data_IF_865536423094
#
_entry.id   IF_865536423094
#
_cell.length_a   1.000
_cell.length_b   1.000
_cell.length_c   1.000
_cell.angle_alpha   90.00
_cell.angle_beta   90.00
_cell.angle_gamma   90.00
#
_symmetry.space_group_name_H-M   'P 1'
#
loop_
_entity.id
_entity.type
_entity.pdbx_description
1 polymer ?
#
# COMPACT_ATOMS: atom_id res chain seq x y z
N UNK A 1 -16.18 1.59 -11.60
CA UNK A 1 -14.45 1.03 -11.34
C UNK A 1 -14.52 0.35 -9.88
N UNK A 2 -14.83 -0.72 -9.64
CA UNK A 2 -14.23 -1.42 -8.49
C UNK A 2 -12.71 -1.23 -7.46
N UNK A 3 -13.14 -0.91 -6.63
CA UNK A 3 -11.65 -0.65 -5.74
C UNK A 3 -11.09 -1.68 -5.46
N UNK A 4 -9.61 -1.75 -5.42
CA UNK A 4 -8.90 -2.52 -5.04
C UNK A 4 -9.09 -3.15 -3.93
N UNK A 5 -8.63 -4.33 -3.64
CA UNK A 5 -8.85 -5.18 -1.89
C UNK A 5 -7.94 -4.37 -1.16
N UNK A 6 -7.29 -3.85 -1.12
CA UNK A 6 -6.21 -3.23 -0.21
C UNK A 6 -5.00 -2.09 -1.01
N UNK A 7 -4.65 -1.37 0.15
CA UNK A 7 -3.62 -0.68 -0.54
C UNK A 7 -2.97 0.27 0.76
N UNK A 8 -1.38 -0.44 0.81
CA UNK A 8 -1.03 -0.27 2.31
C UNK A 8 -0.10 0.72 2.30
N UNK A 9 0.52 0.87 1.01
CA UNK A 9 1.60 1.95 1.10
C UNK A 9 1.34 3.18 0.22
N UNK A 10 0.87 4.31 1.47
CA UNK A 10 0.74 5.50 0.06
C UNK A 10 1.09 6.47 1.34
N UNK A 11 1.80 7.67 0.45
CA UNK A 11 2.31 8.93 1.19
C UNK A 11 1.38 9.86 0.80
N UNK A 12 1.47 11.10 1.97
CA UNK A 12 0.39 12.54 2.19
C UNK A 12 1.29 13.02 2.24
N UNK A 13 0.81 14.26 2.33
CA UNK A 13 1.62 15.58 3.21
C UNK A 13 2.28 15.84 4.49
N UNK A 14 2.00 14.44 5.13
CA UNK A 14 2.89 14.12 6.48
C UNK A 14 3.87 13.69 6.14
N UNK A 15 4.34 13.55 4.88
CA UNK A 15 5.95 12.79 4.06
C UNK A 15 6.54 14.41 3.64
N UNK A 16 7.01 15.26 4.51
CA UNK A 16 7.14 16.51 4.55
C UNK A 16 8.15 16.89 3.31
N UNK A 17 9.35 16.12 3.91
CA UNK A 17 10.80 15.81 3.10
C UNK A 17 10.89 14.87 1.80
N UNK A 18 9.99 14.84 1.37
CA UNK A 18 9.41 14.06 0.38
C UNK A 18 9.09 14.97 -1.38
N UNK A 19 10.15 15.00 -1.60
CA UNK A 19 9.31 15.94 -3.00
C UNK A 19 8.79 15.45 -4.24
N UNK A 20 8.46 14.08 -4.25
CA UNK A 20 7.56 13.68 -4.74
C UNK A 20 5.82 13.42 -4.37
N UNK A 21 5.90 14.02 -3.43
CA UNK A 21 4.43 14.25 -2.53
C UNK A 21 4.35 15.48 -2.89
N UNK A 22 2.89 15.64 -3.92
CA UNK A 22 2.34 17.11 -4.09
C UNK A 22 1.20 17.49 -2.65
N UNK A 23 1.10 18.70 -2.69
CA UNK A 23 0.13 19.61 -1.79
C UNK A 23 -1.33 18.74 -1.56
N UNK A 24 -1.56 18.42 -2.90
CA UNK A 24 -3.29 17.50 -2.78
C UNK A 24 -3.16 16.12 -2.26
N UNK A 25 -1.91 15.46 -1.82
CA UNK A 25 -1.95 14.59 -1.40
C UNK A 25 -2.16 14.70 0.16
N UNK A 26 -3.41 14.39 0.31
CA UNK A 26 -3.65 14.54 1.74
C UNK A 26 -4.66 13.63 2.26
N UNK A 27 -4.26 12.93 3.43
CA UNK A 27 -4.99 12.17 3.94
C UNK A 27 -6.41 12.04 3.43
N UNK A 28 -7.12 13.20 4.13
CA UNK A 28 -8.38 13.32 3.29
C UNK A 28 -9.09 13.42 1.71
N UNK A 29 -8.06 13.89 1.28
CA UNK A 29 -8.24 13.26 -0.30
C UNK A 29 -7.91 12.07 -0.48
N UNK A 30 -7.09 11.28 0.12
CA UNK A 30 -7.55 9.60 -0.14
C UNK A 30 -8.02 8.81 0.32
N UNK A 31 -8.54 9.51 1.00
CA UNK A 31 -10.10 8.61 2.03
C UNK A 31 -11.04 8.94 1.03
N UNK A 32 -11.59 10.17 0.50
CA UNK A 32 -12.15 10.83 -0.89
C UNK A 32 -12.50 9.61 -1.71
N UNK A 33 -10.95 9.56 -2.29
CA UNK A 33 -10.94 8.71 -3.37
C UNK A 33 -11.85 7.74 -3.58
N UNK A 34 -11.67 6.69 -2.13
CA UNK A 34 -11.98 5.56 -2.10
C UNK A 34 -11.41 4.39 -3.20
N UNK A 35 -10.37 4.55 -3.68
CA UNK A 35 -9.60 3.46 -4.52
C UNK A 35 -9.35 2.36 -4.01
N UNK A 36 -9.05 1.73 -2.75
CA UNK A 36 -9.48 0.23 -2.34
C UNK A 36 -10.19 0.07 -1.17
N UNK A 37 -10.69 -0.97 -0.94
CA UNK A 37 -11.64 -1.40 0.18
C UNK A 37 -11.08 -1.10 1.32
N UNK A 38 -9.23 -1.39 1.83
CA UNK A 38 -8.82 -1.03 3.09
C UNK A 38 -7.87 -0.08 2.41
N UNK A 39 -7.76 0.82 2.66
CA UNK A 39 -6.14 1.74 2.58
C UNK A 39 -5.70 1.86 4.31
N UNK A 40 -4.46 1.97 4.27
CA UNK A 40 -3.23 2.58 4.84
C UNK A 40 -2.37 3.80 4.84
N UNK A 41 -2.51 4.84 5.57
CA UNK A 41 -1.44 5.71 5.02
C UNK A 41 -0.21 5.42 5.89
N UNK A 42 0.88 5.13 5.09
CA UNK A 42 2.36 4.93 5.33
C UNK A 42 3.27 6.04 5.57
N UNK A 43 3.22 7.38 5.68
CA UNK A 43 4.55 8.52 5.59
C UNK A 43 5.48 7.78 6.27
N UNK A 44 6.27 8.37 5.73
CA UNK A 44 8.36 8.29 6.05
C UNK A 44 7.81 8.40 7.48
N UNK A 45 8.87 7.47 8.32
CA UNK A 45 8.89 7.83 9.78
C UNK A 45 9.74 9.13 10.42
N UNK A 46 10.10 9.71 9.82
CA UNK A 46 11.56 10.54 9.80
C UNK A 46 10.98 11.57 9.61
N UNK A 47 9.79 11.66 9.08
CA UNK A 47 8.74 12.81 8.56
C UNK A 47 8.00 12.75 9.67
N UNK A 48 7.15 11.55 10.19
CA UNK A 48 6.12 11.63 10.93
C UNK A 48 6.24 11.47 12.37
N UNK A 49 7.56 11.14 12.76
CA UNK A 49 7.77 10.93 14.16
C UNK A 49 8.25 11.86 15.34
N UNK A 50 8.47 13.51 15.45
CA UNK A 50 7.98 14.01 15.85
C UNK A 50 6.67 14.73 16.25
N UNK A 51 5.69 14.18 14.95
CA UNK A 51 4.02 14.56 14.73
C UNK A 51 3.11 13.53 14.77
N UNK A 52 3.77 12.41 15.30
CA UNK A 52 2.88 11.13 15.55
C UNK A 52 2.00 11.16 15.43
N UNK A 53 1.16 11.67 16.94
CA UNK A 53 -0.17 11.46 17.75
C UNK A 53 -0.81 12.55 16.77
N UNK A 54 -0.09 13.50 15.78
CA UNK A 54 -1.39 14.46 14.83
C UNK A 54 -1.42 13.53 13.48
N UNK A 55 -0.71 13.03 13.28
CA UNK A 55 -0.67 11.93 12.09
C UNK A 55 -1.65 10.75 12.23
N UNK A 56 -1.61 10.13 13.60
CA UNK A 56 -2.26 9.14 13.46
C UNK A 56 -3.70 9.22 13.77
N UNK A 57 -4.16 10.82 14.48
CA UNK A 57 -5.22 11.28 14.81
C UNK A 57 -5.86 11.41 13.34
N UNK A 58 -5.69 11.90 12.37
CA UNK A 58 -5.76 12.95 10.91
C UNK A 58 -6.35 11.38 10.05
N UNK A 59 -5.29 10.28 10.41
CA UNK A 59 -5.67 8.87 9.95
C UNK A 59 -6.58 8.04 10.15
N UNK A 60 -6.86 7.84 11.30
CA UNK A 60 -8.03 7.07 11.90
C UNK A 60 -9.30 8.20 12.19
N UNK A 61 -9.18 9.83 11.51
CA UNK A 61 -10.40 10.39 11.69
C UNK A 61 -10.89 10.32 10.63
N UNK A 62 -9.81 9.89 9.22
CA UNK A 62 -10.22 9.48 7.95
C UNK A 62 -11.25 8.18 7.67
N UNK A 63 -10.86 7.26 8.75
CA UNK A 63 -11.12 5.87 8.91
C UNK A 63 -10.07 5.34 7.73
N UNK A 64 -8.76 5.57 7.86
CA UNK A 64 -7.74 4.65 7.15
C UNK A 64 -6.94 4.03 8.28
N UNK A 65 -6.30 3.06 7.77
CA UNK A 65 -4.92 2.82 8.48
C UNK A 65 -3.79 3.22 8.76
N UNK A 66 -3.38 2.93 10.12
CA UNK A 66 -1.86 4.04 10.55
C UNK A 66 -0.68 2.73 10.24
N UNK A 67 -0.14 3.05 9.44
CA UNK A 67 1.04 2.56 8.57
C UNK A 67 2.33 3.34 8.91
N UNK A 68 3.41 3.04 8.81
CA UNK A 68 4.88 4.04 8.74
C UNK A 68 5.65 3.12 7.53
N UNK A 69 6.32 3.80 6.86
CA UNK A 69 7.22 3.07 6.17
C UNK A 69 8.77 4.00 6.79
N UNK A 70 9.54 2.92 7.26
CA UNK A 70 10.83 2.77 7.83
C UNK A 70 12.26 2.73 7.02
N UNK A 71 13.09 3.86 7.00
CA UNK A 71 14.21 3.79 6.12
C UNK A 71 15.42 2.83 7.00
N UNK A 72 14.97 1.79 6.83
CA UNK A 72 16.33 0.50 7.16
C UNK A 72 16.92 1.03 8.65
N UNK A 73 17.37 -0.29 9.00
CA UNK A 73 17.72 -0.30 10.18
C UNK A 73 17.95 0.42 11.58
N UNK A 74 18.17 1.71 11.02
CA UNK A 74 18.61 2.90 11.80
C UNK A 74 17.55 3.31 12.76
N UNK A 75 15.93 3.51 12.17
CA UNK A 75 14.76 4.03 12.52
C UNK A 75 14.18 2.78 13.19
N UNK A 76 14.97 1.66 13.00
CA UNK A 76 13.79 0.57 13.33
C UNK A 76 13.10 0.75 15.07
N UNK A 77 14.30 1.42 16.13
CA UNK A 77 13.80 1.34 17.44
C UNK A 77 12.72 2.45 17.29
N UNK A 78 12.93 3.72 16.93
CA UNK A 78 11.78 4.96 16.72
C UNK A 78 10.48 3.83 16.36
N UNK A 79 10.76 3.12 15.03
CA UNK A 79 9.38 2.63 14.59
C UNK A 79 8.44 1.73 15.86
N UNK A 80 9.27 0.80 16.74
CA UNK A 80 8.77 0.24 17.75
C UNK A 80 7.80 1.08 18.84
N UNK A 81 8.36 2.11 18.95
CA UNK A 81 7.99 2.91 19.71
C UNK A 81 6.79 3.98 19.48
N UNK A 82 6.38 3.72 18.19
CA UNK A 82 4.92 4.32 17.37
C UNK A 82 3.96 3.01 17.07
N UNK A 83 2.51 3.64 17.85
CA UNK A 83 1.54 2.68 17.47
C UNK A 83 1.12 2.48 15.79
N UNK A 84 1.88 2.42 14.85
CA UNK A 84 1.70 1.73 13.87
C UNK A 84 1.08 0.66 13.71
N UNK A 85 0.13 0.29 12.81
CA UNK A 85 -0.73 -1.36 12.90
C UNK A 85 0.50 -2.25 11.88
N UNK A 86 1.33 -1.79 11.07
CA UNK A 86 2.25 -2.01 10.12
C UNK A 86 3.10 -1.37 9.68
N UNK A 87 4.15 -2.36 9.22
CA UNK A 87 5.98 -1.64 8.75
C UNK A 87 5.78 -2.05 7.32
N UNK A 88 5.75 -0.94 6.65
CA UNK A 88 6.93 -0.87 5.24
C UNK A 88 8.25 -0.71 5.24
N UNK A 89 8.86 -1.75 5.24
CA UNK A 89 10.28 -1.62 5.72
C UNK A 89 11.37 -1.55 3.92
N UNK A 90 12.39 -0.25 4.35
CA UNK A 90 13.41 -0.17 3.37
C UNK A 90 14.56 -1.24 3.88
N UNK A 91 14.18 -2.47 3.43
CA UNK A 91 15.53 -3.85 3.62
C UNK A 91 16.34 -3.58 2.34
N UNK A 92 17.55 -2.74 2.54
CA UNK A 92 18.53 -2.78 0.91
C UNK A 92 19.36 -4.33 1.84
N UNK A 93 20.43 -4.34 0.70
CA UNK A 93 21.55 -5.74 1.03
C UNK A 93 22.43 -5.45 1.96
N UNK A 94 22.04 -5.25 2.80
CA UNK A 94 22.63 -4.54 4.72
C UNK A 94 22.77 -5.72 5.44
N UNK A 95 23.47 -6.36 6.04
CA UNK A 95 23.66 -6.88 7.24
C UNK A 95 22.12 -6.49 8.43
N UNK A 96 22.87 -5.26 9.24
CA UNK A 96 21.71 -4.55 9.73
C UNK A 96 20.35 -4.43 8.90
N UNK A 97 20.00 -4.12 7.81
CA UNK A 97 18.95 -4.31 7.34
C UNK A 97 17.75 -5.69 7.72
N UNK A 98 18.49 -6.50 7.71
CA UNK A 98 17.96 -7.88 7.60
C UNK A 98 17.41 -7.87 9.09
N UNK A 99 18.49 -7.70 10.06
CA UNK A 99 18.22 -7.34 11.33
C UNK A 99 17.22 -6.95 11.93
N UNK A 100 17.50 -5.53 11.37
CA UNK A 100 16.41 -4.46 11.43
C UNK A 100 15.00 -4.95 11.15
N UNK A 101 14.86 -6.06 9.93
CA UNK A 101 13.65 -6.81 9.56
C UNK A 101 12.96 -7.85 10.69
N UNK A 102 13.81 -8.97 11.35
CA UNK A 102 13.49 -9.20 12.44
C UNK A 102 13.44 -8.52 13.72
N UNK A 103 13.98 -7.90 13.93
CA UNK A 103 13.49 -6.73 15.20
C UNK A 103 11.95 -6.21 15.41
N UNK A 104 11.51 -5.56 13.92
CA UNK A 104 10.34 -5.37 13.57
C UNK A 104 9.21 -6.28 13.62
N UNK A 105 9.81 -7.57 13.27
CA UNK A 105 8.69 -8.39 13.07
C UNK A 105 8.50 -9.22 15.04
N UNK A 106 9.06 -9.05 15.92
CA UNK A 106 9.23 -9.52 17.01
C UNK A 106 7.96 -8.58 17.65
N UNK A 107 7.93 -7.33 17.26
CA UNK A 107 7.24 -6.69 17.29
C UNK A 107 5.43 -7.34 17.82
N UNK A 108 5.02 -8.43 16.81
CA UNK A 108 3.86 -8.94 16.16
C UNK A 108 3.35 -8.08 15.55
N UNK A 109 3.53 -7.59 14.64
CA UNK A 109 3.22 -6.46 13.97
C UNK A 109 3.17 -6.64 12.29
N UNK A 110 2.91 -7.08 11.46
CA UNK A 110 2.98 -6.82 10.07
C UNK A 110 4.32 -6.19 9.42
N UNK A 111 5.28 -6.89 8.91
CA UNK A 111 6.31 -6.42 8.25
C UNK A 111 6.23 -6.16 6.62
N UNK A 112 5.99 -5.07 5.77
CA UNK A 112 6.21 -5.42 4.54
C UNK A 112 7.86 -5.32 3.65
N UNK A 113 8.51 -5.76 3.29
CA UNK A 113 9.37 -5.60 2.46
C UNK A 113 9.15 -4.43 1.59
N UNK A 114 9.66 -3.40 1.54
CA UNK A 114 9.10 -2.36 0.42
C UNK A 114 10.18 -2.40 -0.79
N UNK A 115 9.22 -2.33 -2.22
CA UNK A 115 9.77 -2.19 -3.52
C UNK A 115 10.84 -2.90 -3.32
N UNK A 116 11.67 -4.28 -2.40
CA UNK A 116 12.97 -5.04 -2.56
C UNK A 116 13.62 -4.93 -3.76
N UNK A 117 13.55 -4.74 -5.44
CA UNK A 117 14.05 -5.06 -6.51
C UNK A 117 14.59 -3.53 -7.00
N UNK A 118 14.41 -2.36 -5.91
CA UNK A 118 14.60 -0.78 -6.53
C UNK A 118 15.48 -0.54 -5.05
N UNK A 119 15.34 -1.35 -4.05
CA UNK A 119 16.57 -1.17 -2.98
C UNK A 119 17.49 -2.28 -3.14
N UNK A 120 17.45 -3.42 -3.97
CA UNK A 120 18.47 -4.28 -4.42
C UNK A 120 18.47 -5.57 -3.27
N UNK A 121 17.77 -5.79 -2.49
CA UNK A 121 17.31 -6.66 -1.57
C UNK A 121 17.57 -7.68 -1.97
N UNK A 122 18.23 -8.53 -1.23
CA UNK A 122 18.62 -10.33 -1.52
C UNK A 122 17.56 -11.04 -0.45
N UNK A 123 16.35 -11.30 -1.34
CA UNK A 123 15.49 -11.84 -0.61
C UNK A 123 15.61 -13.42 0.16
N UNK A 124 16.34 -13.66 -0.09
CA UNK A 124 17.20 -15.01 0.35
C UNK A 124 17.40 -14.89 1.63
N UNK A 125 17.79 -13.76 2.48
CA UNK A 125 18.59 -13.03 3.08
C UNK A 125 17.17 -12.69 4.29
N UNK A 126 16.22 -12.20 3.32
CA UNK A 126 14.93 -11.89 4.34
C UNK A 126 13.89 -13.19 5.12
N UNK A 127 13.58 -12.42 6.49
CA UNK A 127 12.91 -14.01 7.08
C UNK A 127 11.79 -14.05 6.29
N UNK A 128 11.26 -15.04 6.17
CA UNK A 128 10.25 -16.03 5.41
C UNK A 128 8.61 -14.98 6.10
N UNK A 129 8.90 -14.77 7.43
CA UNK A 129 7.67 -14.40 8.25
C UNK A 129 7.38 -13.19 7.21
N UNK A 130 8.34 -12.34 6.92
CA UNK A 130 8.12 -11.04 6.12
C UNK A 130 7.02 -11.05 5.01
N UNK A 131 6.02 -10.12 4.61
CA UNK A 131 5.30 -9.90 3.10
C UNK A 131 6.67 -9.54 2.37
N UNK A 132 6.03 -9.62 1.14
CA UNK A 132 7.11 -8.69 0.11
C UNK A 132 6.13 -8.18 -0.98
N UNK A 133 6.43 -6.88 -1.31
CA UNK A 133 5.31 -6.11 -1.56
C UNK A 133 5.86 -6.01 -3.22
N UNK A 134 4.83 -5.51 -4.34
CA UNK A 134 4.80 -6.08 -5.74
C UNK A 134 4.55 -3.99 -6.08
N UNK A 135 5.35 -3.66 -5.81
CA UNK A 135 4.83 -1.94 -5.83
C UNK A 135 4.59 -1.66 -7.48
N UNK A 136 3.66 -1.14 -7.13
CA UNK A 136 3.10 -0.21 -8.69
C UNK A 136 3.70 1.33 -9.43
N UNK A 137 4.20 1.63 -8.60
CA UNK A 137 5.27 2.61 -9.15
C UNK A 137 6.53 2.24 -9.14
N UNK A 138 7.08 1.08 -8.95
CA UNK A 138 8.58 0.98 -9.98
C UNK A 138 8.83 -0.79 -10.48
N UNK A 139 7.29 -1.47 -10.08
CA UNK A 139 7.53 -2.80 -10.67
C UNK A 139 8.30 -2.66 -12.45
N UNK A 140 7.74 -1.66 -13.31
CA UNK A 140 7.52 -1.73 -14.38
C UNK A 140 8.82 -1.40 -15.37
N UNK A 141 10.04 -0.35 -14.32
CA UNK A 141 11.21 -0.96 -14.51
C UNK A 141 12.35 -1.42 -13.59
N UNK A 142 11.74 -2.64 -12.88
CA UNK A 142 12.72 -3.19 -12.57
C UNK A 142 12.29 -5.08 -12.54
N UNK A 143 13.60 -5.81 -13.09
CA UNK A 143 13.38 -7.29 -13.05
C UNK A 143 12.60 -8.18 -12.77
N UNK A 144 11.27 -7.65 -12.46
CA UNK A 144 10.10 -8.60 -12.10
C UNK A 144 9.99 -9.94 -11.88
N UNK A 145 10.25 -10.62 -12.74
CA UNK A 145 10.68 -11.63 -13.17
C UNK A 145 11.65 -12.88 -11.93
N UNK A 146 12.83 -11.51 -11.18
CA UNK A 146 12.91 -12.32 -10.04
C UNK A 146 12.48 -13.09 -8.82
N UNK A 147 11.14 -12.23 -9.13
CA UNK A 147 10.05 -12.33 -8.30
C UNK A 147 9.76 -13.97 -8.14
N UNK A 148 9.81 -14.30 -8.85
CA UNK A 148 9.33 -15.63 -9.55
C UNK A 148 9.81 -16.73 -8.39
N UNK A 149 10.88 -17.06 -8.21
CA UNK A 149 12.03 -17.57 -7.30
C UNK A 149 11.48 -17.71 -6.24
N UNK A 150 10.99 -16.84 -5.59
CA UNK A 150 10.56 -16.75 -4.17
C UNK A 150 8.97 -17.15 -4.14
N UNK A 151 7.79 -16.87 -4.90
CA UNK A 151 6.92 -17.14 -4.84
C UNK A 151 5.71 -18.06 -3.75
N UNK A 152 6.67 -19.77 -3.58
CA UNK A 152 6.87 -20.32 -3.15
C UNK A 152 6.95 -19.91 -1.18
N UNK A 153 8.22 -18.85 -1.10
CA UNK A 153 8.87 -18.59 -0.10
C UNK A 153 7.86 -17.24 1.14
N UNK A 154 7.57 -16.47 0.56
CA UNK A 154 6.78 -15.55 0.50
C UNK A 154 5.33 -15.30 0.76
N UNK A 155 4.65 -14.49 1.43
CA UNK A 155 3.37 -14.31 1.09
C UNK A 155 3.06 -12.79 0.30
N UNK A 156 2.78 -12.20 -0.27
CA UNK A 156 2.87 -10.89 -1.43
C UNK A 156 1.68 -10.02 -1.24
N UNK A 157 2.07 -8.35 -1.09
CA UNK A 157 0.76 -7.95 -1.25
C UNK A 157 1.18 -6.75 -2.42
N UNK A 158 0.32 -5.99 -2.34
CA UNK A 158 -0.01 -4.89 -4.07
C UNK A 158 -0.37 -3.66 -3.83
N UNK A 159 0.80 -2.89 -3.61
CA UNK A 159 0.44 -1.72 -3.34
C UNK A 159 0.56 -0.57 -4.06
N UNK A 160 0.35 0.94 -4.24
CA UNK A 160 -0.02 1.93 -5.40
C UNK A 160 1.69 2.67 -4.85
N UNK A 161 2.30 2.80 -3.80
CA UNK A 161 3.03 3.46 -3.31
C UNK A 161 3.11 5.08 -3.92
N UNK A 162 1.73 5.71 -3.73
CA UNK A 162 1.36 6.85 -4.42
C UNK A 162 1.59 8.01 -3.44
N UNK A 163 2.15 9.03 -4.21
CA UNK A 163 2.87 10.57 -3.84
C UNK A 163 2.08 11.11 -4.77
N UNK A 164 0.90 10.73 -5.18
CA UNK A 164 0.03 11.94 -6.31
C UNK A 164 -1.03 11.17 -5.95
N UNK A 165 -2.45 12.03 -6.69
CA UNK A 165 -3.75 11.53 -6.56
C UNK A 165 -3.62 10.69 -7.71
N UNK A 166 -3.18 10.86 -8.81
CA UNK A 166 -3.27 10.19 -9.64
C UNK A 166 -2.38 9.03 -9.73
N UNK A 167 -1.59 8.72 -8.88
CA UNK A 167 -0.78 7.30 -8.44
C UNK A 167 -1.82 6.40 -7.59
N UNK A 168 -2.35 6.79 -7.07
CA UNK A 168 -3.69 5.73 -6.55
C UNK A 168 -4.37 4.54 -7.06
N UNK A 169 -3.53 4.10 -8.02
CA UNK A 169 -3.48 2.74 -8.79
C UNK A 169 -2.64 1.81 -8.49
N UNK A 170 -3.03 0.57 -9.02
CA UNK A 170 -1.88 -0.77 -9.04
C UNK A 170 -2.11 -1.74 -10.10
N UNK A 171 -2.40 -1.04 -11.22
CA UNK A 171 -3.28 -2.09 -12.43
C UNK A 171 -1.67 -2.66 -12.93
N UNK A 172 -0.39 -2.22 -13.06
CA UNK A 172 0.88 -2.39 -13.26
C UNK A 172 0.94 -3.82 -12.72
N UNK A 173 1.07 -3.46 -10.95
CA UNK A 173 1.61 -4.01 -10.06
C UNK A 173 0.68 -5.57 -10.08
N UNK A 174 -0.58 -5.03 -9.95
CA UNK A 174 -1.71 -6.58 -10.24
C UNK A 174 -1.35 -7.43 -11.47
N UNK A 175 -1.21 -6.76 -12.91
CA UNK A 175 -0.56 -7.31 -13.89
C UNK A 175 0.31 -8.30 -13.99
N UNK A 176 1.45 -7.97 -12.91
CA UNK A 176 2.61 -8.89 -12.77
C UNK A 176 2.26 -9.39 -11.51
N UNK A 177 1.78 -9.63 -10.87
CA UNK A 177 1.53 -10.72 -9.94
C UNK A 177 0.73 -12.00 -10.61
N UNK A 178 -0.40 -11.20 -11.67
CA UNK A 178 -0.81 -12.06 -12.81
C UNK A 178 -0.01 -13.29 -13.32
N UNK A 179 1.11 -12.48 -13.88
CA UNK A 179 1.71 -13.03 -15.01
C UNK A 179 2.76 -13.72 -13.82
N UNK A 180 3.10 -13.88 -12.59
CA UNK A 180 3.64 -14.34 -11.79
C UNK A 180 2.78 -15.90 -11.22
N UNK A 181 1.36 -15.65 -11.13
CA UNK A 181 0.56 -16.48 -10.37
C UNK A 181 0.61 -16.25 -8.97
N UNK A 182 0.90 -15.03 -8.38
CA UNK A 182 0.55 -14.52 -7.09
C UNK A 182 -0.46 -14.02 -6.57
N UNK A 183 -0.65 -14.76 -6.07
CA UNK A 183 -2.28 -14.50 -5.13
C UNK A 183 -1.58 -13.21 -3.83
N UNK A 184 -2.27 -12.18 -4.22
CA UNK A 184 -2.21 -10.89 -3.33
C UNK A 184 -2.78 -11.38 -1.66
N UNK A 185 -1.97 -11.37 -0.82
CA UNK A 185 -2.57 -11.76 0.58
C UNK A 185 -3.00 -10.41 1.70
N UNK A 186 -4.20 -10.52 1.70
CA UNK A 186 -4.79 -9.27 2.14
C UNK A 186 -4.53 -9.51 4.04
N UNK A 187 -3.99 -8.28 4.37
CA UNK A 187 -3.75 -8.13 5.80
C UNK A 187 -4.92 -7.62 7.19
N UNK A 188 -5.72 -6.87 6.55
CA UNK A 188 -6.74 -6.45 6.95
C UNK A 188 -7.96 -5.98 6.98
N UNK A 189 -8.23 -7.47 5.80
CA UNK A 189 -9.35 -7.74 5.40
C UNK A 189 -10.78 -7.85 6.34
N UNK A 190 -11.71 -6.71 6.45
CA UNK A 190 -12.55 -6.84 7.07
C UNK A 190 -13.06 -8.11 7.22
N UNK A 191 -13.56 -9.05 8.01
CA UNK A 191 -14.91 -9.97 8.02
C UNK A 191 -15.66 -9.77 7.17
N UNK A 192 -16.53 -10.27 6.40
CA UNK A 192 -16.84 -9.70 5.18
C UNK A 192 -18.34 -9.87 6.09
N UNK A 193 -19.18 -8.59 6.49
CA UNK A 193 -19.83 -7.93 7.13
C UNK A 193 -21.10 -8.01 5.77
N UNK A 194 -22.56 -8.29 6.39
CA UNK A 194 -23.76 -8.93 5.42
C UNK A 194 -22.95 -8.38 3.66
N UNK A 195 -23.12 -8.70 3.18
CA UNK A 195 -23.27 -8.67 1.42
C UNK A 195 -23.96 -7.08 1.59
N UNK A 196 -23.65 -5.92 1.46
CA UNK A 196 -23.95 -4.98 0.73
C UNK A 196 -24.66 -5.32 -0.34
N UNK A 197 -26.50 -5.70 -0.42
CA UNK A 197 -27.13 -5.64 -1.73
C UNK A 197 -26.27 -4.97 -2.81
N UNK A 198 -26.78 -5.17 -3.90
CA UNK A 198 -26.50 -4.59 -4.88
C UNK A 198 -27.25 -3.02 -5.26
N UNK A 199 -26.89 -1.97 -5.46
CA UNK A 199 -27.22 -0.58 -5.51
C UNK A 199 -27.91 -1.28 -6.66
N UNK A 200 -29.24 -0.56 -6.64
CA UNK A 200 -30.47 -0.54 -7.79
C UNK A 200 -30.05 -0.69 -9.26
N UNK A 201 -30.13 -1.51 -10.16
CA UNK A 201 -29.87 -0.84 -11.10
C UNK A 201 -30.96 -0.06 -11.81
N UNK A 202 -29.96 1.47 -12.37
CA UNK A 202 -30.77 2.28 -12.88
C UNK A 202 -31.45 1.71 -14.44
N UNK A 203 -32.20 2.53 -14.28
CA UNK A 203 -33.87 1.22 -15.07
C UNK A 203 -33.55 2.49 -16.60
N UNK A 204 -32.73 1.73 -17.41
CA UNK A 204 -31.97 2.64 -18.85
C UNK A 204 -33.62 2.51 -19.57
N UNK A 205 -34.28 2.87 -19.11
CA UNK A 205 -35.80 2.61 -20.20
C UNK A 205 -36.37 3.75 -20.56
N UNK A 206 -35.58 4.86 -19.83
CA UNK A 206 -36.27 6.55 -19.92
C UNK A 206 -35.63 7.15 -21.15
N UNK A 207 -34.55 6.77 -21.90
CA UNK A 207 -33.79 7.57 -23.12
C UNK A 207 -34.76 6.96 -24.10
N UNK A 208 -35.79 7.04 -24.80
CA UNK A 208 -36.20 6.56 -25.80
C UNK A 208 -36.42 7.87 -26.37
N UNK A 209 -34.93 8.32 -27.11
CA UNK A 209 -35.75 9.53 -27.91
C UNK A 209 -36.62 9.34 -29.03
N UNK A 210 -37.96 9.79 -29.28
CA UNK A 210 -39.00 10.16 -30.33
C UNK A 210 -38.09 11.04 -31.72
N UNK A 211 -37.93 10.12 -32.26
CA UNK A 211 -37.30 10.96 -33.56
C UNK A 211 -38.43 11.40 -34.54
N UNK A 212 -38.88 12.26 -34.45
CA UNK A 212 -40.36 13.17 -35.13
C UNK A 212 -39.85 13.03 -36.18
N UNK A 213 -39.69 12.00 -37.56
CA UNK A 213 -39.86 12.89 -39.13
C UNK A 213 -40.73 13.18 -39.55
N UNK A 214 -40.12 14.61 -39.53
CA UNK A 214 -40.84 15.48 -40.75
C UNK A 214 -40.80 15.44 -42.52
N UNK A 215 -41.76 14.84 -43.18
CA UNK A 215 -41.83 14.77 -44.31
C UNK A 215 -41.69 16.67 -45.12
#
# INVERSE_FOLDING_TARGET
MYPYPQDLHIHTTFSRDDGAVVPQQTVELVAAVGHARTAGISDHLESILDVFPVYEAAVHAAGLLVGTEVNGADWTRQAEAVDARYYLYHCRDRHEDYRGAERLLATGKPVIIAHPLVLETDLRKVPPECLVEINNRYIWRSNWNELRAFTGTFRFVIDSDAHQPHWLNQNVARYVARELGIRETLLFAREAGPEMSPAPTLDTTLYSVETNGAS
#
